data_IF_558525807034
#
_entry.id   IF_558525807034
#
_cell.length_a   1.000
_cell.length_b   1.000
_cell.length_c   1.000
_cell.angle_alpha   90.00
_cell.angle_beta   90.00
_cell.angle_gamma   90.00
#
_symmetry.space_group_name_H-M   'P 1'
#
loop_
_entity.id
_entity.type
_entity.pdbx_description
1 polymer ?
#
# COMPACT_ATOMS: atom_id res chain seq x y z
N UNK A 1 52.26 32.56 18.99
CA UNK A 1 51.32 33.32 18.75
C UNK A 1 50.49 32.88 17.00
N UNK A 2 51.70 32.93 16.18
CA UNK A 2 51.08 32.81 14.95
C UNK A 2 50.43 31.35 13.92
N UNK A 3 51.42 30.30 14.53
CA UNK A 3 51.35 29.17 14.48
C UNK A 3 49.99 28.87 15.13
N UNK A 4 49.54 29.28 16.35
CA UNK A 4 48.41 28.58 17.39
C UNK A 4 46.71 29.13 16.49
N UNK A 5 47.38 30.81 16.01
CA UNK A 5 46.00 31.15 15.21
C UNK A 5 46.20 30.62 13.82
N UNK A 6 46.45 29.77 13.32
CA UNK A 6 46.63 28.84 11.79
C UNK A 6 46.25 27.92 12.23
N UNK A 7 46.83 27.18 12.90
CA UNK A 7 45.78 25.89 13.82
C UNK A 7 44.33 26.12 14.16
N UNK A 8 44.01 26.91 14.59
CA UNK A 8 43.00 27.50 15.06
C UNK A 8 41.93 27.77 13.92
N UNK A 9 42.75 28.25 13.02
CA UNK A 9 41.42 28.46 11.86
C UNK A 9 41.33 27.85 10.74
N UNK A 10 42.59 26.49 10.86
CA UNK A 10 42.34 25.21 10.60
C UNK A 10 41.43 24.43 10.71
N UNK A 11 41.17 24.57 11.95
CA UNK A 11 40.37 23.50 12.95
C UNK A 11 38.97 23.74 12.62
N UNK A 12 38.74 25.53 13.03
CA UNK A 12 37.26 26.15 12.49
C UNK A 12 37.21 25.85 11.03
N UNK A 13 37.97 25.67 9.79
CA UNK A 13 37.48 25.31 8.79
C UNK A 13 36.84 24.26 8.15
N UNK A 14 37.87 23.46 9.06
CA UNK A 14 37.58 22.02 9.06
C UNK A 14 36.22 21.71 9.71
N UNK A 15 36.14 22.15 11.04
CA UNK A 15 34.30 21.86 11.49
C UNK A 15 33.51 22.62 11.19
N UNK A 16 33.71 23.96 10.18
CA UNK A 16 32.62 24.09 9.56
C UNK A 16 31.98 23.65 8.00
N UNK A 17 33.30 22.61 7.64
CA UNK A 17 33.21 21.94 6.31
C UNK A 17 32.31 20.73 7.00
N UNK A 18 32.72 20.01 7.82
CA UNK A 18 31.81 19.32 8.61
C UNK A 18 30.30 19.15 8.93
N UNK A 19 30.10 20.43 9.33
CA UNK A 19 28.99 20.83 10.08
C UNK A 19 27.96 20.84 8.76
N UNK A 20 28.37 21.50 7.66
CA UNK A 20 27.96 21.77 6.31
C UNK A 20 27.51 20.65 5.77
N UNK A 21 28.67 19.45 5.20
CA UNK A 21 28.48 18.39 4.69
C UNK A 21 27.52 17.34 5.63
N UNK A 22 27.56 17.61 6.91
CA UNK A 22 26.95 16.69 7.54
C UNK A 22 25.34 17.26 7.43
N UNK A 23 25.02 18.45 7.42
CA UNK A 23 23.93 19.43 7.59
C UNK A 23 23.50 18.43 5.60
N UNK A 24 24.03 18.96 4.85
CA UNK A 24 23.88 18.35 3.88
C UNK A 24 23.18 16.70 3.68
N UNK A 25 24.13 16.31 3.99
CA UNK A 25 23.93 14.60 4.39
C UNK A 25 22.74 13.77 4.87
N UNK A 26 22.16 14.99 6.11
CA UNK A 26 21.55 14.61 6.77
C UNK A 26 19.84 14.90 5.86
N UNK A 27 19.81 16.03 5.62
CA UNK A 27 18.91 16.72 4.69
C UNK A 27 18.67 15.94 3.69
N UNK A 28 19.40 15.11 2.67
CA UNK A 28 19.71 14.00 1.76
C UNK A 28 19.52 12.97 1.33
N UNK A 29 19.90 12.41 2.93
CA UNK A 29 19.37 10.48 3.15
C UNK A 29 18.90 10.58 4.10
N UNK A 30 18.19 11.76 5.10
CA UNK A 30 17.31 11.31 5.88
C UNK A 30 16.01 12.12 6.05
N UNK A 31 15.97 13.54 5.64
CA UNK A 31 14.90 14.57 6.63
C UNK A 31 13.70 14.18 5.33
N UNK A 32 13.98 13.87 4.09
CA UNK A 32 13.39 14.03 2.70
C UNK A 32 12.44 12.97 2.99
N UNK A 33 13.12 11.86 3.76
CA UNK A 33 11.74 10.71 4.34
C UNK A 33 10.92 10.44 5.12
N UNK A 34 11.39 11.48 5.94
CA UNK A 34 10.37 11.71 7.25
C UNK A 34 9.17 12.17 6.75
N UNK A 35 8.09 11.94 7.33
CA UNK A 35 6.73 12.29 6.85
C UNK A 35 6.74 13.58 8.13
N UNK A 36 5.48 14.70 6.95
CA UNK A 36 5.30 15.90 7.92
C UNK A 36 4.36 15.53 8.49
N UNK A 37 4.69 16.52 9.55
CA UNK A 37 3.25 16.82 10.22
C UNK A 37 2.64 17.51 10.14
N UNK A 38 1.35 17.59 9.81
CA UNK A 38 0.50 18.36 9.28
C UNK A 38 0.20 19.60 10.08
N UNK A 39 0.14 20.70 10.09
CA UNK A 39 0.24 22.17 11.29
C UNK A 39 -1.26 22.72 11.15
N UNK A 40 -1.26 23.35 9.71
CA UNK A 40 -2.28 24.66 9.27
C UNK A 40 -3.12 23.77 8.48
N UNK A 41 -3.61 23.13 7.98
CA UNK A 41 -4.39 22.71 6.91
C UNK A 41 -5.49 21.30 7.72
N UNK A 42 -5.02 20.89 8.59
CA UNK A 42 -5.81 19.62 9.03
C UNK A 42 -6.94 19.45 9.19
N UNK A 43 -7.84 20.23 8.98
CA UNK A 43 -9.48 20.62 9.41
C UNK A 43 -9.78 19.64 7.86
N UNK A 44 -9.16 21.01 6.72
CA UNK A 44 -9.74 20.86 5.34
C UNK A 44 -8.94 19.74 4.78
N UNK A 45 -7.67 19.12 5.16
CA UNK A 45 -7.41 18.17 4.78
C UNK A 45 -8.07 16.94 5.24
N UNK A 46 -9.01 16.84 6.47
CA UNK A 46 -9.94 15.98 6.67
C UNK A 46 -11.12 16.06 6.36
N UNK A 47 -11.83 17.03 5.92
CA UNK A 47 -12.93 17.51 5.43
C UNK A 47 -12.27 16.56 3.50
N UNK A 48 -11.52 16.83 3.18
CA UNK A 48 -11.22 16.00 1.69
C UNK A 48 -11.57 14.47 2.11
N UNK A 49 -10.43 14.15 2.85
CA UNK A 49 -10.79 12.65 2.93
C UNK A 49 -11.91 12.42 3.28
N UNK A 50 -13.02 12.61 3.73
CA UNK A 50 -14.38 12.85 4.48
C UNK A 50 -15.11 12.63 3.09
N UNK A 51 -15.10 13.59 2.44
CA UNK A 51 -16.11 13.47 0.82
C UNK A 51 -15.65 12.95 -0.45
N UNK A 52 -14.11 12.46 0.13
CA UNK A 52 -13.96 11.58 -0.88
C UNK A 52 -14.43 10.11 -0.80
N UNK A 53 -14.37 9.10 -1.97
CA UNK A 53 -14.76 7.73 -1.59
C UNK A 53 -13.63 6.88 -1.76
N UNK A 54 -13.60 6.46 -0.33
CA UNK A 54 -12.18 5.26 -0.22
C UNK A 54 -12.86 3.89 -0.05
N UNK A 55 -12.25 2.96 -0.29
CA UNK A 55 -12.35 1.73 -0.41
C UNK A 55 -11.37 0.85 0.65
N UNK A 56 -11.84 0.00 1.25
CA UNK A 56 -11.40 -0.77 2.20
C UNK A 56 -12.00 -2.28 2.38
N UNK A 57 -10.63 -3.05 2.28
CA UNK A 57 -10.92 -4.54 2.97
C UNK A 57 -11.81 -5.05 4.14
N UNK A 58 -12.12 -3.76 5.05
CA UNK A 58 -12.80 -3.72 6.09
C UNK A 58 -12.04 -3.86 7.06
N UNK A 59 -12.62 -4.36 8.33
CA UNK A 59 -11.81 -5.08 9.52
C UNK A 59 -11.68 -3.69 10.68
N UNK A 60 -11.95 -2.44 10.39
CA UNK A 60 -12.30 -1.55 11.55
C UNK A 60 -10.88 -0.91 11.80
N UNK A 61 -11.04 0.12 12.98
CA UNK A 61 -9.73 0.03 13.35
C UNK A 61 -9.17 1.66 13.51
N UNK A 62 -7.90 2.01 13.19
CA UNK A 62 -7.22 3.73 13.19
C UNK A 62 -7.50 3.80 11.64
N UNK A 63 -7.43 4.75 11.15
CA UNK A 63 -7.50 5.03 9.50
C UNK A 63 -6.15 5.39 9.36
N UNK A 64 -5.90 4.50 7.84
CA UNK A 64 -4.82 5.32 7.46
C UNK A 64 -5.41 5.29 6.35
N UNK A 65 -4.85 6.78 5.56
CA UNK A 65 -5.73 6.80 3.81
C UNK A 65 -4.47 6.68 3.04
N UNK A 66 -4.61 5.75 1.80
CA UNK A 66 -3.21 5.68 0.80
C UNK A 66 -4.71 6.21 -0.23
N UNK A 67 -3.81 7.22 -0.78
CA UNK A 67 -3.90 8.07 -2.06
C UNK A 67 -3.13 7.44 -3.58
N UNK A 68 -3.68 7.43 -4.41
CA UNK A 68 -3.09 7.38 -5.62
C UNK A 68 -3.25 6.81 -7.05
N UNK A 69 -2.90 6.85 -8.19
CA UNK A 69 -3.54 5.99 -9.37
C UNK A 69 -3.17 4.61 -9.48
N UNK A 70 -3.81 4.04 -10.50
CA UNK A 70 -3.93 2.18 -10.51
C UNK A 70 -2.05 1.98 -10.81
N UNK A 71 -1.08 2.57 -12.11
CA UNK A 71 0.11 2.36 -12.68
C UNK A 71 0.90 2.87 -11.62
N UNK A 72 0.64 3.83 -10.76
CA UNK A 72 1.96 3.72 -9.67
C UNK A 72 2.64 2.57 -8.92
N UNK A 73 3.91 1.91 -9.69
CA UNK A 73 4.32 0.93 -9.34
C UNK A 73 4.83 0.71 -7.58
N UNK A 74 5.14 2.23 -7.24
CA UNK A 74 5.63 3.12 -5.67
C UNK A 74 3.98 2.25 -4.68
N UNK A 75 2.92 2.68 -5.24
CA UNK A 75 1.70 2.51 -4.93
C UNK A 75 1.69 0.99 -4.52
N UNK A 76 1.40 0.12 -5.66
CA UNK A 76 1.25 -1.51 -5.71
C UNK A 76 2.05 -2.16 -4.49
N UNK A 77 3.44 -1.74 -4.47
CA UNK A 77 4.57 -2.17 -3.74
C UNK A 77 4.02 -1.91 -2.07
N UNK A 78 3.94 -0.42 -2.02
CA UNK A 78 3.45 -0.57 -0.54
C UNK A 78 2.24 -0.81 -0.40
N UNK A 79 1.11 -0.94 -1.00
CA UNK A 79 -0.07 -2.11 -0.43
C UNK A 79 0.29 -3.66 -0.38
N UNK A 80 0.97 -3.78 -1.15
CA UNK A 80 1.49 -5.55 -1.11
C UNK A 80 2.67 -5.89 0.10
N UNK A 81 3.06 -4.55 0.40
CA UNK A 81 4.56 -5.03 1.29
C UNK A 81 4.10 -4.31 2.96
N UNK A 82 2.95 -3.35 3.28
CA UNK A 82 2.91 -2.45 4.04
C UNK A 82 1.57 -2.67 4.65
N UNK A 83 0.61 -2.49 4.31
CA UNK A 83 -1.11 -3.41 4.12
C UNK A 83 -1.30 -4.40 5.50
N UNK A 84 -0.72 -5.60 4.76
CA UNK A 84 -0.94 -6.14 5.70
C UNK A 84 -0.10 -6.12 6.87
N UNK A 85 0.54 -5.36 7.34
CA UNK A 85 1.20 -5.44 8.15
C UNK A 85 0.61 -4.02 9.34
N UNK A 86 -0.16 -3.43 8.78
CA UNK A 86 -0.73 -2.27 9.36
C UNK A 86 -1.93 -3.00 10.03
N UNK A 87 -2.72 -4.34 8.77
CA UNK A 87 -3.61 -4.78 9.28
C UNK A 87 -3.64 -5.29 10.62
N UNK A 88 -2.49 -5.69 10.61
CA UNK A 88 -1.97 -6.93 11.67
C UNK A 88 -2.05 -6.03 13.19
N UNK A 89 -1.74 -4.70 13.08
CA UNK A 89 -1.77 -3.86 13.90
C UNK A 89 -3.01 -2.74 14.43
N UNK A 90 -4.03 -3.58 13.68
CA UNK A 90 -5.38 -2.96 13.65
C UNK A 90 -5.67 -1.94 13.05
N UNK A 91 -4.90 -1.49 11.76
CA UNK A 91 -5.25 -0.44 10.66
C UNK A 91 -5.92 -0.35 9.93
N UNK A 92 -7.16 0.49 9.43
CA UNK A 92 -7.81 0.08 8.41
C UNK A 92 -7.15 1.17 7.05
N UNK A 93 -6.52 0.61 6.16
CA UNK A 93 -6.35 0.41 5.45
C UNK A 93 -7.89 1.58 4.49
N UNK A 94 -7.20 2.72 3.95
CA UNK A 94 -8.68 3.57 3.13
C UNK A 94 -7.90 3.67 1.86
N UNK A 95 -7.90 3.19 1.10
CA UNK A 95 -7.42 3.82 -0.47
C UNK A 95 -8.53 4.29 -1.27
N UNK A 96 -8.14 5.79 -1.70
CA UNK A 96 -8.40 6.85 -2.78
C UNK A 96 -7.77 6.26 -3.57
N UNK A 97 -8.63 6.45 -5.00
CA UNK A 97 -7.96 6.27 -6.26
C UNK A 97 -8.51 7.34 -7.15
N UNK A 98 -7.54 7.81 -8.02
CA UNK A 98 -8.05 8.63 -9.12
C UNK A 98 -7.16 8.32 -10.16
N UNK A 99 -7.92 8.87 -11.67
CA UNK A 99 -7.47 8.75 -12.82
C UNK A 99 -6.88 9.63 -13.11
N UNK A 100 -5.54 9.63 -13.47
CA UNK A 100 -4.94 11.43 -14.10
C UNK A 100 -5.15 11.72 -14.65
N UNK A 101 -5.30 13.24 -15.04
CA UNK A 101 -5.14 14.21 -16.12
C UNK A 101 -4.75 14.28 -16.73
N UNK A 102 -4.90 14.32 -18.33
CA UNK A 102 -4.26 15.00 -19.46
C UNK A 102 -3.20 15.92 -19.09
N UNK A 103 -2.15 15.46 -19.85
CA UNK A 103 -0.95 16.56 -19.03
C UNK A 103 -0.31 17.04 -20.93
N UNK A 104 -0.29 17.84 -21.42
CA UNK A 104 -0.21 18.91 -22.50
C UNK A 104 -0.62 17.77 -23.93
N UNK A 105 -2.03 17.87 -23.67
CA UNK A 105 -2.75 16.99 -24.33
C UNK A 105 -2.89 15.60 -24.23
N UNK A 106 -1.74 14.81 -23.91
CA UNK A 106 -1.82 13.29 -23.82
C UNK A 106 -2.46 12.59 -22.63
N UNK A 107 -3.07 12.00 -23.01
CA UNK A 107 -3.68 10.80 -22.17
C UNK A 107 -3.46 10.14 -21.04
N UNK A 108 -3.24 10.48 -19.67
CA UNK A 108 -2.14 10.05 -18.65
C UNK A 108 -2.67 8.39 -18.11
N UNK A 109 -4.58 8.50 -18.42
CA UNK A 109 -5.35 7.16 -17.92
C UNK A 109 -6.27 6.57 -19.33
N UNK A 110 -6.38 5.54 -19.20
CA UNK A 110 -7.12 4.64 -20.31
C UNK A 110 -8.75 5.56 -19.87
N UNK A 111 -9.56 4.86 -20.98
CA UNK A 111 -10.51 5.13 -21.03
C UNK A 111 -11.68 3.69 -19.92
N UNK A 112 -10.90 2.65 -19.65
CA UNK A 112 -10.81 1.53 -19.10
C UNK A 112 -10.57 1.70 -17.31
N UNK A 113 -9.79 2.55 -16.81
CA UNK A 113 -9.15 3.19 -16.12
C UNK A 113 -10.34 4.13 -15.69
N UNK A 114 -10.48 5.42 -16.17
CA UNK A 114 -11.29 6.10 -15.45
C UNK A 114 -12.78 5.30 -15.16
N UNK A 115 -13.41 4.62 -16.09
CA UNK A 115 -14.78 3.65 -16.27
C UNK A 115 -14.28 2.77 -14.91
N UNK A 116 -13.06 2.59 -14.40
CA UNK A 116 -13.13 1.91 -12.65
C UNK A 116 -12.77 2.79 -11.44
N UNK A 117 -12.31 3.47 -11.74
CA UNK A 117 -12.42 4.85 -10.98
C UNK A 117 -13.67 5.15 -10.25
N UNK A 118 -14.63 5.57 -11.91
CA UNK A 118 -15.56 6.05 -11.41
C UNK A 118 -16.86 5.31 -10.79
N UNK A 119 -16.55 3.68 -10.89
CA UNK A 119 -17.27 2.32 -10.79
C UNK A 119 -17.20 2.40 -8.92
N UNK A 120 -15.51 2.57 -8.85
CA UNK A 120 -15.18 2.69 -7.36
C UNK A 120 -15.35 3.41 -6.47
N UNK A 121 -15.64 4.72 -7.24
CA UNK A 121 -16.07 6.07 -6.10
C UNK A 121 -17.73 6.18 -6.16
N UNK A 122 -18.17 5.21 -7.10
CA UNK A 122 -19.70 5.48 -6.61
C UNK A 122 -20.23 4.27 -5.92
N UNK A 123 -19.66 3.13 -5.65
CA UNK A 123 -20.12 2.04 -5.56
C UNK A 123 -19.09 1.60 -4.09
N UNK A 124 -17.99 1.68 -4.10
CA UNK A 124 -16.91 1.37 -2.86
C UNK A 124 -16.86 0.03 -2.90
N UNK A 125 -16.93 -0.88 -4.11
CA UNK A 125 -16.47 -2.12 -4.60
C UNK A 125 -15.68 -2.88 -4.62
N UNK A 126 -14.68 -3.67 -2.85
CA UNK A 126 -13.69 -4.02 -2.72
C UNK A 126 -13.31 -5.26 -3.51
N UNK A 127 -14.25 -5.83 -3.86
CA UNK A 127 -14.06 -6.84 -4.76
C UNK A 127 -13.81 -6.86 -6.38
N UNK A 128 -14.25 -5.62 -7.07
CA UNK A 128 -13.93 -4.70 -8.22
C UNK A 128 -12.42 -4.30 -7.86
N UNK A 129 -11.95 -3.43 -7.05
CA UNK A 129 -10.62 -3.12 -6.74
C UNK A 129 -9.25 -4.28 -6.58
N UNK A 130 -9.61 -5.48 -5.58
CA UNK A 130 -9.03 -6.43 -6.13
C UNK A 130 -8.86 -6.69 -7.47
N UNK A 131 -9.56 -7.46 -7.91
CA UNK A 131 -9.72 -7.70 -9.31
C UNK A 131 -8.52 -6.90 -10.11
N UNK A 132 -9.13 -5.85 -10.08
CA UNK A 132 -8.58 -4.68 -11.04
C UNK A 132 -6.73 -4.53 -10.75
N UNK A 133 -6.69 -4.61 -9.49
CA UNK A 133 -5.06 -4.22 -9.21
C UNK A 133 -4.52 -5.80 -9.30
N UNK A 134 -5.23 -6.91 -9.07
CA UNK A 134 -4.49 -8.19 -9.44
C UNK A 134 -4.34 -8.51 -11.24
N UNK A 135 -5.30 -7.96 -11.93
CA UNK A 135 -5.33 -7.32 -13.48
C UNK A 135 -3.80 -6.92 -14.26
N UNK A 136 -2.54 -7.17 -14.66
CA UNK A 136 -1.84 -6.66 -15.03
C UNK A 136 -2.83 -5.52 -15.98
N UNK A 137 -2.03 -4.24 -15.90
CA UNK A 137 -2.67 -2.93 -16.56
C UNK A 137 -2.92 -2.84 -18.12
N UNK A 138 -2.01 -3.67 -18.72
CA UNK A 138 -2.40 -3.78 -20.24
C UNK A 138 -3.57 -4.98 -20.65
N UNK A 139 -4.00 -5.68 -19.88
CA UNK A 139 -4.57 -6.80 -19.87
C UNK A 139 -6.90 -6.07 -19.26
N UNK A 140 -6.41 -4.68 -18.74
CA UNK A 140 -7.69 -4.79 -17.97
C UNK A 140 -8.45 -3.72 -19.21
N UNK A 141 -9.80 -4.33 -18.94
CA UNK A 141 -10.57 -4.04 -20.51
C UNK A 141 -11.95 -3.36 -19.48
N UNK A 142 -12.18 -3.42 -18.22
CA UNK A 142 -13.32 -2.46 -17.60
C UNK A 142 -14.70 -3.37 -18.36
N UNK A 143 -14.34 -4.35 -18.60
CA UNK A 143 -15.48 -5.17 -19.41
C UNK A 143 -16.82 -5.43 -18.05
N UNK A 144 -18.06 -4.94 -18.53
CA UNK A 144 -19.14 -4.85 -17.17
C UNK A 144 -18.90 -3.53 -16.64
N UNK A 145 -18.15 -2.65 -16.91
CA UNK A 145 -18.21 -1.60 -15.83
C UNK A 145 -18.79 -0.09 -16.92
N UNK A 146 -20.02 0.59 -16.37
CA UNK A 146 -20.02 1.42 -17.09
C UNK A 146 -19.06 2.53 -18.10
N UNK A 147 -18.97 2.79 -19.21
CA UNK A 147 -18.23 3.71 -19.04
C UNK A 147 -18.28 5.59 -18.63
N UNK A 148 -16.92 5.79 -18.13
CA UNK A 148 -17.09 7.44 -17.73
C UNK A 148 -17.36 8.40 -18.77
N UNK A 149 -16.20 7.96 -20.24
CA UNK A 149 -16.44 9.26 -21.20
C UNK A 149 -17.90 9.11 -21.87
N UNK A 150 -18.14 10.12 -22.25
CA UNK A 150 -19.16 10.32 -22.98
C UNK A 150 -20.46 10.34 -22.12
N UNK A 151 -20.34 10.03 -20.64
CA UNK A 151 -21.05 10.10 -19.39
C UNK A 151 -21.09 11.40 -18.69
N UNK A 152 -21.82 12.06 -18.74
CA UNK A 152 -22.21 13.28 -17.75
C UNK A 152 -21.76 13.25 -16.19
N UNK A 153 -22.70 12.02 -15.52
CA UNK A 153 -22.27 11.77 -13.92
C UNK A 153 -21.21 11.10 -13.68
N UNK A 154 -20.70 10.30 -14.58
CA UNK A 154 -19.66 8.86 -14.21
C UNK A 154 -18.22 9.86 -14.68
N UNK A 155 -18.26 10.85 -15.82
CA UNK A 155 -17.26 12.14 -15.95
C UNK A 155 -17.22 12.85 -14.60
N UNK A 156 -18.17 14.09 -14.37
CA UNK A 156 -18.10 13.68 -13.02
C UNK A 156 -17.27 13.99 -12.01
N UNK A 157 -17.98 12.57 -11.94
CA UNK A 157 -17.13 11.59 -10.48
C UNK A 157 -15.50 11.27 -10.87
N UNK A 158 -14.90 11.01 -12.12
CA UNK A 158 -13.68 11.13 -12.54
C UNK A 158 -13.08 12.52 -12.18
N UNK A 159 -13.80 13.47 -12.33
CA UNK A 159 -13.21 14.76 -12.14
C UNK A 159 -12.91 15.34 -10.86
N UNK A 160 -14.01 14.65 -9.86
CA UNK A 160 -13.77 14.66 -8.94
C UNK A 160 -12.72 14.29 -7.83
N UNK A 161 -12.21 13.36 -8.63
CA UNK A 161 -11.41 12.36 -8.38
C UNK A 161 -9.72 12.71 -8.73
N UNK A 162 -9.83 13.70 -9.92
CA UNK A 162 -8.79 14.64 -9.82
C UNK A 162 -8.91 15.61 -9.58
N UNK A 163 -9.75 16.60 -8.74
CA UNK A 163 -10.01 17.83 -7.90
C UNK A 163 -10.00 17.77 -6.57
N UNK A 164 -9.87 16.43 -6.27
CA UNK A 164 -9.81 15.97 -4.66
C UNK A 164 -8.19 15.89 -4.96
N UNK A 165 -7.47 14.77 -5.55
CA UNK A 165 -6.24 14.67 -5.49
C UNK A 165 -5.25 16.12 -5.93
N UNK A 166 -5.52 16.79 -6.47
CA UNK A 166 -4.94 18.44 -6.78
C UNK A 166 -4.75 19.07 -5.46
N UNK A 167 -6.29 19.31 -5.28
CA UNK A 167 -6.54 20.44 -3.55
C UNK A 167 -5.92 19.65 -2.50
N UNK A 168 -5.66 18.21 -2.34
CA UNK A 168 -4.78 17.53 -1.43
C UNK A 168 -3.69 18.06 -1.24
N UNK A 169 -3.06 17.88 -2.92
CA UNK A 169 -1.48 17.97 -2.85
C UNK A 169 -1.08 19.17 -2.73
N UNK A 170 -1.70 20.29 -3.12
CA UNK A 170 -2.17 21.91 -3.23
C UNK A 170 -1.16 22.09 -0.90
N UNK A 171 -2.46 21.85 -0.34
CA UNK A 171 -2.42 21.62 1.07
C UNK A 171 -1.28 20.96 1.91
N UNK A 172 -0.67 20.01 1.31
CA UNK A 172 0.13 19.17 1.54
C UNK A 172 1.55 19.75 1.32
N UNK A 173 1.57 20.52 -0.28
CA UNK A 173 2.74 21.55 -0.51
C UNK A 173 2.59 22.83 0.50
N UNK A 174 1.68 23.11 1.06
CA UNK A 174 1.91 24.34 2.44
C UNK A 174 2.41 23.80 3.31
N UNK A 175 2.40 22.80 3.72
CA UNK A 175 3.14 21.98 4.84
C UNK A 175 4.57 21.74 4.29
N UNK A 176 5.09 21.92 3.24
CA UNK A 176 6.73 21.51 2.83
C UNK A 176 6.61 19.99 2.26
N UNK A 177 5.40 19.25 2.26
CA UNK A 177 5.23 18.51 1.60
C UNK A 177 5.43 18.36 -0.03
N UNK A 178 6.66 17.61 -0.37
CA UNK A 178 6.53 17.41 -2.22
C UNK A 178 5.67 16.29 -2.42
N UNK A 179 4.52 16.55 -3.08
CA UNK A 179 3.90 15.26 -3.74
C UNK A 179 4.08 14.32 -4.51
N UNK A 180 4.38 13.07 -3.95
CA UNK A 180 4.58 12.35 -4.98
C UNK A 180 3.34 10.79 -4.77
N UNK A 181 3.34 9.90 -5.66
CA UNK A 181 2.45 8.89 -5.16
C UNK A 181 3.01 7.60 -4.94
N UNK A 182 2.57 6.76 -4.16
CA UNK A 182 1.59 7.03 -2.99
C UNK A 182 1.26 8.13 -1.87
N UNK A 183 0.75 8.84 -1.97
CA UNK A 183 0.15 9.94 -0.81
C UNK A 183 0.17 9.00 0.63
N UNK A 184 0.45 9.01 2.01
CA UNK A 184 -0.19 8.33 2.74
C UNK A 184 -0.30 9.24 3.90
N UNK A 185 -1.89 9.50 4.56
CA UNK A 185 -2.18 10.17 5.49
C UNK A 185 -2.93 9.25 6.90
N UNK A 186 -2.35 9.38 7.73
CA UNK A 186 -2.72 9.21 8.68
C UNK A 186 -2.65 10.05 10.39
N UNK A 187 -2.89 9.46 11.76
CA UNK A 187 -2.91 10.02 12.83
C UNK A 187 -1.43 9.73 13.91
N UNK A 188 -0.98 9.85 13.95
CA UNK A 188 -0.05 9.05 15.15
C UNK A 188 -0.86 9.11 16.44
N UNK A 189 0.12 8.61 17.25
CA UNK A 189 -0.37 7.81 18.99
C UNK A 189 -1.13 9.58 19.69
N UNK A 190 -0.24 10.40 19.60
CA UNK A 190 -0.75 11.80 19.91
C UNK A 190 -2.01 12.47 19.14
N UNK A 191 -2.48 12.16 18.36
CA UNK A 191 -3.61 12.60 17.29
C UNK A 191 -3.21 13.53 16.17
N UNK A 192 -2.01 13.84 16.09
CA UNK A 192 -1.50 14.65 14.91
C UNK A 192 -1.68 13.75 13.76
N UNK A 193 -2.12 14.50 12.73
CA UNK A 193 -1.99 14.53 10.94
C UNK A 193 -0.81 14.32 10.58
N UNK A 194 -0.02 13.32 10.12
CA UNK A 194 1.31 12.96 9.52
C UNK A 194 0.86 12.61 7.91
N UNK A 195 1.41 13.60 7.05
CA UNK A 195 1.67 12.74 5.97
C UNK A 195 3.30 12.64 5.05
N UNK A 196 2.89 11.25 4.32
CA UNK A 196 4.27 11.02 3.64
C UNK A 196 3.93 11.05 1.69
N UNK A 197 5.38 11.47 0.89
CA UNK A 197 4.96 11.06 -0.48
C UNK A 197 5.61 9.76 -0.18
N UNK A 198 5.58 8.57 0.11
CA UNK A 198 5.95 7.40 0.66
C UNK A 198 5.95 6.45 -0.74
N UNK A 199 7.16 6.92 -1.53
CA UNK A 199 7.60 5.95 -3.03
C UNK A 199 8.55 5.20 -2.49
N UNK A 200 8.98 5.90 -1.08
CA UNK A 200 10.48 4.71 -0.92
C UNK A 200 10.36 4.28 0.32
N UNK A 201 10.66 2.77 0.48
CA UNK A 201 10.79 2.20 1.14
C UNK A 201 10.95 2.54 2.94
N UNK A 202 12.22 3.66 2.93
CA UNK A 202 12.47 4.07 4.20
C UNK A 202 12.26 5.35 4.66
N UNK A 203 10.31 5.39 4.20
CA UNK A 203 9.66 6.14 4.70
C UNK A 203 8.56 5.56 5.27
N UNK A 204 8.30 4.14 5.68
CA UNK A 204 7.46 3.34 5.65
C UNK A 204 7.91 2.70 7.29
N UNK A 205 8.51 2.34 7.65
CA UNK A 205 8.80 2.72 9.21
C UNK A 205 8.54 3.14 10.00
N UNK A 206 8.24 4.87 9.34
CA UNK A 206 7.62 5.73 10.55
C UNK A 206 6.57 5.97 10.57
N UNK A 207 5.85 5.44 9.69
CA UNK A 207 4.55 4.59 9.62
C UNK A 207 4.24 3.78 11.10
N UNK A 208 5.08 2.71 10.77
CA UNK A 208 4.85 1.14 11.13
C UNK A 208 5.28 1.63 12.75
N UNK A 209 6.14 2.85 13.03
CA UNK A 209 6.34 2.99 14.53
C UNK A 209 5.08 3.84 14.57
N UNK A 210 4.77 4.92 14.04
CA UNK A 210 3.39 6.08 14.93
C UNK A 210 2.30 4.91 15.16
N UNK A 211 2.07 3.51 13.85
CA UNK A 211 0.77 3.17 14.49
C UNK A 211 1.07 0.83 15.02
N UNK A 212 2.75 1.53 15.75
CA UNK A 212 2.13 0.11 16.15
C UNK A 212 2.46 -1.23 15.35
N UNK A 213 2.85 -1.12 14.32
CA UNK A 213 2.82 -2.26 13.11
C UNK A 213 3.90 -3.07 12.90
N UNK A 214 3.92 -4.25 13.21
CA UNK A 214 5.34 -5.43 12.73
C UNK A 214 6.18 -5.01 11.53
N UNK A 215 7.59 -5.15 11.88
CA UNK A 215 8.28 -5.27 10.47
C UNK A 215 8.17 -6.40 9.79
N UNK A 216 7.56 -7.26 10.16
CA UNK A 216 7.23 -8.62 9.33
C UNK A 216 6.04 -9.35 10.35
N UNK A 217 5.25 -9.99 9.39
CA UNK A 217 4.24 -11.17 9.62
C UNK A 217 5.28 -12.22 10.22
N UNK A 218 4.98 -12.65 10.81
CA UNK A 218 4.92 -13.83 11.50
C UNK A 218 4.27 -15.31 10.80
N UNK A 219 4.61 -15.81 9.62
CA UNK A 219 3.82 -17.02 8.24
C UNK A 219 4.32 -18.30 9.70
N UNK A 220 3.18 -18.50 10.20
CA UNK A 220 3.52 -19.62 11.60
C UNK A 220 4.67 -20.89 11.14
N UNK A 221 5.35 -20.75 12.21
CA UNK A 221 6.27 -21.38 12.00
C UNK A 221 5.71 -23.02 12.05
N UNK A 222 5.77 -23.81 11.25
CA UNK A 222 4.96 -25.14 11.20
C UNK A 222 6.32 -25.69 12.10
N UNK A 223 6.27 -26.02 13.27
CA UNK A 223 7.48 -26.42 13.71
C UNK A 223 7.75 -28.11 12.97
N UNK A 224 8.86 -28.89 13.24
CA UNK A 224 9.57 -30.07 12.05
C UNK A 224 8.71 -31.44 13.53
N UNK A 225 7.87 -31.49 12.46
CA UNK A 225 6.77 -32.74 13.42
C UNK A 225 5.47 -31.90 14.21
N UNK A 226 5.03 -31.01 13.55
CA UNK A 226 3.18 -30.37 13.87
C UNK A 226 2.47 -31.39 12.78
N UNK A 227 1.53 -32.23 13.33
CA UNK A 227 0.68 -32.84 12.43
C UNK A 227 -0.56 -32.28 11.33
N UNK A 228 -0.34 -30.40 11.50
CA UNK A 228 -0.68 -29.77 10.94
C UNK A 228 0.30 -29.45 8.77
N UNK A 229 1.37 -29.70 9.51
CA UNK A 229 2.21 -29.37 8.21
C UNK A 229 1.86 -29.86 6.81
N UNK A 230 1.85 -29.36 5.83
CA UNK A 230 1.42 -29.71 4.37
C UNK A 230 2.07 -31.05 3.94
N UNK A 231 1.83 -31.76 3.00
CA UNK A 231 2.45 -32.61 3.13
C UNK A 231 3.21 -32.04 2.25
N UNK A 232 4.50 -32.62 2.19
CA UNK A 232 6.09 -32.40 1.62
C UNK A 232 5.87 -33.58 0.27
N UNK A 233 5.46 -33.69 -0.59
CA UNK A 233 5.72 -33.92 -2.15
C UNK A 233 6.95 -34.33 -2.28
N UNK A 234 7.83 -35.46 -2.74
CA UNK A 234 8.90 -35.63 -2.98
C UNK A 234 9.06 -35.15 -4.51
N UNK A 235 10.49 -33.73 -4.89
CA UNK A 235 10.51 -33.00 -5.73
C UNK A 235 10.32 -31.72 -5.68
N UNK A 236 10.59 -30.99 -4.54
CA UNK A 236 10.08 -29.42 -4.73
C UNK A 236 12.07 -28.70 -4.53
N UNK A 237 12.74 -29.78 -5.03
CA UNK A 237 14.11 -29.08 -5.15
C UNK A 237 15.10 -29.04 -3.68
N UNK A 238 14.68 -29.49 -2.74
CA UNK A 238 15.55 -29.78 -1.81
C UNK A 238 16.69 -30.63 -1.90
N UNK A 239 18.28 -30.31 -2.12
CA UNK A 239 19.06 -31.33 -2.21
C UNK A 239 19.64 -32.93 -2.34
N UNK A 240 18.61 -33.97 -2.44
CA UNK A 240 19.04 -35.14 -2.00
C UNK A 240 19.69 -36.08 -2.70
N UNK A 241 20.89 -36.17 -2.39
CA UNK A 241 22.32 -36.90 -3.05
C UNK A 241 21.29 -37.75 -2.83
N UNK A 242 20.88 -39.08 -3.41
CA UNK A 242 21.17 -40.40 -3.10
C UNK A 242 22.00 -41.02 -4.49
N UNK A 243 22.48 -42.08 -4.21
CA UNK A 243 22.77 -43.12 -5.63
C UNK A 243 22.17 -43.55 -6.43
N UNK A 244 22.38 -43.45 -7.50
CA UNK A 244 21.85 -43.83 -8.65
C UNK A 244 21.66 -45.18 -8.78
N UNK A 245 20.43 -45.80 -9.04
CA UNK A 245 20.35 -47.78 -9.66
C UNK A 245 20.91 -47.65 -10.60
N UNK A 246 21.31 -48.60 -10.57
CA UNK A 246 22.00 -49.69 -12.32
C UNK A 246 20.93 -49.54 -12.77
N UNK A 247 20.11 -49.01 -14.35
CA UNK A 247 19.38 -49.79 -14.58
C UNK A 247 19.55 -51.10 -15.38
N UNK A 248 18.91 -51.89 -15.07
CA UNK A 248 18.69 -53.35 -16.02
C UNK A 248 17.97 -53.32 -17.13
N UNK A 249 18.37 -53.50 -18.44
CA UNK A 249 17.69 -53.50 -19.78
C UNK A 249 16.10 -54.48 -19.08
N UNK A 250 15.40 -53.90 -20.04
CA UNK A 250 13.79 -54.63 -20.08
C UNK A 250 14.00 -55.95 -20.94
N UNK A 251 13.19 -56.43 -20.45
CA UNK A 251 12.51 -57.81 -21.24
C UNK A 251 10.75 -57.52 -21.77
N UNK A 252 10.97 -57.77 -22.86
CA UNK A 252 9.62 -57.80 -23.63
C UNK A 252 8.17 -58.39 -22.62
N UNK A 253 6.99 -57.78 -22.83
CA UNK A 253 5.90 -57.92 -22.72
C UNK A 253 4.92 -58.18 -21.80
N UNK A 254 4.10 -57.10 -22.09
CA UNK A 254 2.46 -57.18 -21.67
C UNK A 254 1.99 -55.81 -21.86
N UNK A 255 0.85 -56.07 -22.95
CA UNK A 255 -0.35 -55.31 -23.12
C UNK A 255 -0.98 -53.72 -22.75
N UNK A 256 -1.47 -52.67 -23.87
CA UNK A 256 -1.61 -51.73 -23.32
C UNK A 256 -3.27 -51.80 -22.34
N UNK A 257 -2.88 -50.95 -21.14
CA UNK A 257 -4.54 -50.29 -20.78
C UNK A 257 -5.04 -49.47 -21.54
N UNK A 258 -6.30 -49.40 -21.92
CA UNK A 258 -7.06 -48.54 -22.58
C UNK A 258 -7.71 -46.89 -21.76
N UNK A 259 -7.71 -46.29 -22.03
CA UNK A 259 -7.36 -44.96 -22.04
C UNK A 259 -9.02 -44.07 -21.53
N UNK A 260 -9.27 -44.01 -20.43
CA UNK A 260 -11.25 -43.22 -20.01
C UNK A 260 -11.54 -42.24 -20.95
N UNK A 261 -12.81 -42.70 -21.12
CA UNK A 261 -13.53 -41.87 -21.95
C UNK A 261 -14.25 -40.19 -21.36
N UNK A 262 -14.49 -39.28 -22.27
CA UNK A 262 -14.96 -38.00 -21.12
C UNK A 262 -16.52 -37.90 -21.36
N UNK A 263 -16.65 -37.51 -20.07
CA UNK A 263 -18.46 -37.53 -19.80
C UNK A 263 -19.28 -37.81 -18.93
N UNK A 264 -18.37 -37.55 -17.53
CA UNK A 264 -19.27 -37.57 -15.95
C UNK A 264 -18.87 -36.54 -15.51
N UNK A 265 -19.80 -35.82 -15.29
CA UNK A 265 -19.68 -34.61 -14.20
C UNK A 265 -20.47 -34.99 -12.79
N UNK A 266 -19.22 -34.60 -11.26
CA UNK A 266 -19.95 -35.13 -10.26
C UNK A 266 -21.13 -34.06 -9.56
N UNK A 267 -22.08 -34.02 -9.17
CA UNK A 267 -22.85 -33.63 -9.08
C UNK A 267 -22.51 -32.64 -7.35
N UNK A 268 -22.86 -31.20 -7.24
CA UNK A 268 -22.57 -30.80 -6.07
C UNK A 268 -22.96 -31.43 -4.40
N UNK A 269 -21.97 -31.56 -3.76
CA UNK A 269 -21.92 -32.21 -2.52
C UNK A 269 -22.35 -30.40 -1.62
N UNK A 270 -23.47 -30.33 -0.79
CA UNK A 270 -23.76 -29.76 0.64
C UNK A 270 -22.72 -29.47 1.56
N UNK A 271 -22.20 -28.39 1.68
CA UNK A 271 -20.83 -28.63 2.83
C UNK A 271 -22.12 -27.53 3.73
N UNK A 272 -21.79 -27.93 5.07
CA UNK A 272 -23.06 -27.14 6.16
C UNK A 272 -22.14 -26.25 6.60
N UNK A 273 -22.77 -25.24 6.57
CA UNK A 273 -22.92 -23.46 6.84
C UNK A 273 -22.75 -23.10 8.36
N UNK A 274 -21.73 -22.86 8.82
CA UNK A 274 -21.51 -22.26 10.31
C UNK A 274 -22.07 -21.67 10.78
N UNK A 275 -22.81 -21.28 11.65
CA UNK A 275 -23.56 -19.75 11.77
C UNK A 275 -22.99 -18.85 12.42
N UNK A 276 -23.04 -17.69 11.49
CA UNK A 276 -21.85 -16.21 12.03
C UNK A 276 -22.85 -15.11 12.98
N UNK A 277 -21.64 -15.09 14.00
CA UNK A 277 -21.90 -14.19 15.11
C UNK A 277 -22.79 -12.91 14.87
N UNK A 278 -23.58 -12.48 15.70
CA UNK A 278 -24.96 -11.85 14.93
C UNK A 278 -24.51 -10.25 16.13
N UNK A 279 -23.31 -10.07 16.38
CA UNK A 279 -23.38 -8.39 16.67
C UNK A 279 -21.67 -7.85 16.22
N UNK A 280 -22.14 -7.09 15.00
CA UNK A 280 -20.95 -6.43 15.25
C UNK A 280 -20.10 -5.72 16.52
N UNK A 281 -19.18 -5.75 16.09
CA UNK A 281 -18.01 -4.91 17.11
C UNK A 281 -18.56 -3.37 17.55
N UNK A 282 -18.78 -2.76 18.61
CA UNK A 282 -18.87 -1.45 19.15
C UNK A 282 -17.68 -0.47 18.25
N UNK A 283 -17.72 0.40 17.54
CA UNK A 283 -16.55 1.23 16.87
C UNK A 283 -15.75 2.25 17.87
N UNK A 284 -14.47 1.55 18.43
CA UNK A 284 -14.15 2.81 19.37
C UNK A 284 -13.74 4.24 18.41
N UNK A 285 -14.74 5.40 19.03
CA UNK A 285 -14.27 6.91 18.63
C UNK A 285 -13.15 7.13 18.35
N UNK A 286 -13.28 7.77 18.13
CA UNK A 286 -11.41 8.15 17.16
C UNK A 286 -11.25 9.26 18.12
N UNK A 287 -9.79 9.45 18.69
CA UNK A 287 -9.24 10.90 19.28
C UNK A 287 -9.49 12.01 18.57
N UNK A 288 -9.95 12.81 19.24
CA UNK A 288 -10.31 14.15 18.63
C UNK A 288 -8.99 14.95 18.76
N UNK A 289 -9.06 16.12 17.48
CA UNK A 289 -8.40 16.66 16.96
C UNK A 289 -7.79 17.68 18.36
N UNK A 290 -6.18 17.79 18.35
CA UNK A 290 -5.40 18.33 19.35
C UNK A 290 -4.39 19.35 18.40
N UNK A 291 -4.58 20.50 18.75
CA UNK A 291 -3.71 21.30 18.00
C UNK A 291 -1.96 21.85 18.86
N UNK A 292 -1.17 21.69 18.24
CA UNK A 292 0.35 22.50 18.89
C UNK A 292 -0.05 23.46 19.66
N UNK A 293 0.03 23.63 21.03
CA UNK A 293 0.25 24.71 21.40
C UNK A 293 1.70 25.77 21.06
N UNK A 294 1.40 26.70 20.49
CA UNK A 294 2.95 27.78 20.43
C UNK A 294 3.59 27.81 21.28
N UNK A 295 4.98 26.68 21.75
CA UNK A 295 5.65 26.98 21.89
C UNK A 295 6.85 27.59 21.92
N UNK A 296 6.99 28.70 22.01
CA UNK A 296 7.29 30.15 21.38
C UNK A 296 9.19 29.67 22.64
N UNK A 297 10.07 29.08 22.03
CA UNK A 297 11.17 29.22 22.76
C UNK A 297 11.95 30.38 22.08
N UNK A 298 12.16 31.53 23.17
CA UNK A 298 13.10 32.64 23.24
C UNK A 298 14.44 32.40 23.63
#
# INVERSE_FOLDING_TARGET
>A
MRRFFIWSALAAVIGLGIAIGGFWAYQHFYARFQPVTVQRNQSQIQDLLEQSSWISAGGGGEPLYIIGYRDSAAMQRYEMEEVPKLRAAGVEARIILFARPDREGLAQSTAAERASVAELWLTRDWTLYQRWTATPVRNWTAAGIPAADGNLARGAVVEAGRNFAANLAEKLNEEGLQTRYPLIIWRDREGFMKACACADPRSWTFIRDDLDAPDRIETPTVAPGDPAAPPVYPGDGSPESLPYPTLQAPADGSAPVPAPTPGTTPAPGTAPIAPRPATPPVPRKAPEPKQAEDTTFF
#
